data_IF_823673697363
#
_entry.id   IF_823673697363
#
_cell.length_a   1.000
_cell.length_b   1.000
_cell.length_c   1.000
_cell.angle_alpha   90.00
_cell.angle_beta   90.00
_cell.angle_gamma   90.00
#
_symmetry.space_group_name_H-M   'P 1'
#
loop_
_entity.id
_entity.type
_entity.pdbx_description
1 polymer ?
#
# COMPACT_ATOMS: atom_id res chain seq x y z
N UNK A 1 -46.07 -4.81 20.66
CA UNK A 1 -45.28 -3.96 19.36
C UNK A 1 -43.97 -3.28 19.45
N UNK A 2 -43.33 -2.68 20.85
CA UNK A 2 -41.59 -2.41 20.92
C UNK A 2 -41.08 -2.98 20.55
N UNK A 3 -41.08 -4.33 21.29
CA UNK A 3 -40.19 -5.32 21.37
C UNK A 3 -39.67 -5.99 19.62
N UNK A 4 -40.95 -6.07 18.92
CA UNK A 4 -40.67 -7.12 17.38
C UNK A 4 -40.02 -5.46 17.02
N UNK A 5 -39.89 -4.35 17.16
CA UNK A 5 -39.61 -3.63 16.32
C UNK A 5 -38.12 -3.48 16.87
N UNK A 6 -38.01 -3.39 17.94
CA UNK A 6 -36.56 -3.46 18.52
C UNK A 6 -35.64 -4.70 17.77
N UNK A 7 -36.27 -5.85 17.57
CA UNK A 7 -35.79 -7.31 16.86
C UNK A 7 -35.04 -7.29 15.60
N UNK A 8 -36.35 -6.70 14.84
CA UNK A 8 -36.23 -6.26 13.27
C UNK A 8 -34.97 -5.33 12.98
N UNK A 9 -35.14 -4.37 14.18
CA UNK A 9 -33.74 -3.34 13.62
C UNK A 9 -32.51 -3.98 13.85
N UNK A 10 -32.74 -4.91 15.42
CA UNK A 10 -31.30 -5.32 15.50
C UNK A 10 -31.18 -6.70 14.17
N UNK A 11 -31.84 -7.25 13.48
CA UNK A 11 -31.76 -8.15 12.41
C UNK A 11 -31.32 -7.13 10.94
N UNK A 12 -32.05 -6.22 11.11
CA UNK A 12 -31.70 -5.42 10.17
C UNK A 12 -30.17 -4.67 10.32
N UNK A 13 -29.85 -4.87 11.59
CA UNK A 13 -28.35 -4.43 11.95
C UNK A 13 -27.27 -5.41 11.55
N UNK A 14 -27.57 -6.36 12.24
CA UNK A 14 -26.84 -7.48 12.01
C UNK A 14 -26.41 -8.05 10.22
N UNK A 15 -27.63 -7.77 9.75
CA UNK A 15 -26.95 -8.32 8.45
C UNK A 15 -26.33 -7.24 7.43
N UNK A 16 -26.30 -5.75 7.69
CA UNK A 16 -26.18 -4.87 6.77
C UNK A 16 -24.25 -4.69 7.41
N UNK A 17 -24.05 -5.45 8.69
CA UNK A 17 -22.96 -5.17 9.36
C UNK A 17 -22.22 -6.72 8.72
N UNK A 18 -22.91 -7.94 8.44
CA UNK A 18 -22.24 -8.68 8.25
C UNK A 18 -22.10 -8.57 6.45
N UNK A 19 -22.73 -8.05 5.73
CA UNK A 19 -22.87 -7.85 4.56
C UNK A 19 -21.08 -6.32 4.32
N UNK A 20 -21.59 -5.83 5.35
CA UNK A 20 -20.22 -4.85 4.95
C UNK A 20 -18.80 -5.79 5.46
N UNK A 21 -18.56 -7.11 6.16
CA UNK A 21 -17.78 -7.77 6.48
C UNK A 21 -17.37 -8.57 5.56
N UNK A 22 -18.57 -9.11 4.88
CA UNK A 22 -18.45 -9.93 3.33
C UNK A 22 -17.34 -9.07 2.15
N UNK A 23 -18.23 -7.98 2.04
CA UNK A 23 -17.45 -6.74 1.20
C UNK A 23 -16.11 -6.31 1.26
N UNK A 24 -16.05 -5.88 2.74
CA UNK A 24 -14.14 -5.76 2.95
C UNK A 24 -13.36 -6.92 2.72
N UNK A 25 -14.07 -8.25 3.29
CA UNK A 25 -13.05 -9.35 2.73
C UNK A 25 -12.95 -9.36 1.22
N UNK A 26 -13.90 -9.62 0.15
CA UNK A 26 -14.36 -9.63 -0.76
C UNK A 26 -12.87 -8.66 -1.74
N UNK A 27 -13.43 -7.38 -1.50
CA UNK A 27 -12.21 -6.57 -1.92
C UNK A 27 -11.10 -6.49 -1.03
N UNK A 28 -10.55 -7.06 -0.22
CA UNK A 28 -9.35 -7.10 0.28
C UNK A 28 -8.68 -8.42 -0.79
N UNK A 29 -9.28 -9.54 -0.88
CA UNK A 29 -8.64 -10.70 -1.66
C UNK A 29 -8.61 -9.96 -3.04
N UNK A 30 -9.39 -9.56 -3.65
CA UNK A 30 -9.69 -8.84 -5.07
C UNK A 30 -7.97 -7.90 -4.99
N UNK A 31 -8.41 -7.07 -4.69
CA UNK A 31 -7.17 -5.72 -4.81
C UNK A 31 -5.72 -6.48 -3.95
N UNK A 32 -5.30 -7.59 -3.40
CA UNK A 32 -4.72 -8.30 -2.95
C UNK A 32 -4.19 -9.19 -4.59
N UNK A 33 -5.06 -10.02 -5.06
CA UNK A 33 -4.94 -10.52 -6.26
C UNK A 33 -4.56 -9.36 -7.70
N UNK A 34 -5.14 -8.12 -7.43
CA UNK A 34 -4.55 -7.24 -8.56
C UNK A 34 -3.30 -6.68 -8.48
N UNK A 35 -2.78 -6.32 -6.99
CA UNK A 35 -1.49 -5.79 -6.53
C UNK A 35 -0.53 -7.00 -6.92
N UNK A 36 -0.72 -8.06 -6.32
CA UNK A 36 0.16 -9.35 -6.83
C UNK A 36 0.44 -9.32 -8.10
N UNK A 37 -0.12 -9.55 -9.23
CA UNK A 37 -0.68 -9.67 -11.09
C UNK A 37 0.14 -8.19 -11.39
N UNK A 38 -0.27 -6.98 -11.23
CA UNK A 38 -0.28 -5.91 -11.48
C UNK A 38 1.21 -5.70 -11.01
N UNK A 39 1.42 -5.35 -9.93
CA UNK A 39 2.97 -5.26 -8.92
C UNK A 39 3.92 -6.01 -9.44
N UNK A 40 3.30 -7.70 -8.95
CA UNK A 40 4.27 -8.75 -9.24
C UNK A 40 5.05 -8.73 -10.80
N UNK A 41 3.96 -8.71 -11.35
CA UNK A 41 4.57 -8.83 -12.99
C UNK A 41 4.78 -7.55 -13.60
N UNK A 42 4.70 -6.34 -12.99
CA UNK A 42 5.58 -5.24 -13.69
C UNK A 42 7.13 -5.26 -12.82
N UNK A 43 7.28 -5.87 -11.78
CA UNK A 43 8.22 -6.30 -10.76
C UNK A 43 9.30 -7.11 -11.70
N UNK A 44 8.70 -7.86 -12.37
CA UNK A 44 9.55 -9.14 -12.98
C UNK A 44 9.91 -8.48 -14.54
N UNK A 45 8.94 -7.78 -14.84
CA UNK A 45 9.32 -6.90 -16.21
C UNK A 45 10.56 -5.82 -16.34
N UNK A 46 10.69 -5.32 -15.11
CA UNK A 46 11.56 -4.13 -14.63
C UNK A 46 12.67 -4.50 -14.27
N UNK A 47 12.87 -5.67 -13.46
CA UNK A 47 14.03 -6.47 -13.56
C UNK A 47 15.03 -6.56 -14.26
N UNK A 48 14.55 -7.11 -15.58
CA UNK A 48 15.62 -6.55 -17.06
C UNK A 48 16.10 -5.41 -17.63
N UNK A 49 15.79 -4.32 -16.98
CA UNK A 49 15.75 -3.14 -16.83
C UNK A 49 16.69 -2.20 -16.00
N UNK A 50 16.68 -3.13 -14.51
CA UNK A 50 17.55 -2.85 -13.49
C UNK A 50 16.81 -1.66 -12.57
N UNK A 51 15.83 -1.43 -12.57
CA UNK A 51 14.96 -0.38 -12.01
C UNK A 51 14.69 -1.36 -10.83
N UNK A 52 15.40 -0.55 -9.66
CA UNK A 52 15.11 -1.53 -8.46
C UNK A 52 14.12 -0.25 -8.05
N UNK A 53 12.98 -0.26 -7.85
CA UNK A 53 11.47 0.04 -7.70
C UNK A 53 11.44 0.52 -5.76
N UNK A 54 11.93 -0.75 -5.22
CA UNK A 54 12.26 -0.04 -3.58
C UNK A 54 13.95 -0.32 -3.41
N UNK A 55 14.71 0.85 -2.96
CA UNK A 55 15.72 0.76 -2.79
C UNK A 55 16.05 -0.77 -1.52
N UNK A 56 16.58 -1.46 -2.07
CA UNK A 56 16.77 -2.50 -0.97
C UNK A 56 17.69 -2.50 -0.17
N UNK A 57 18.79 -1.58 -0.54
CA UNK A 57 19.70 -0.74 1.24
C UNK A 57 18.91 -0.47 2.38
N UNK A 58 18.12 -1.12 2.92
CA UNK A 58 18.36 -0.90 4.59
C UNK A 58 19.59 -0.98 5.11
N UNK A 59 20.29 0.40 4.80
CA UNK A 59 21.80 0.89 5.05
C UNK A 59 21.84 0.69 6.78
N UNK A 60 22.05 -0.27 7.30
CA UNK A 60 22.25 -0.55 9.09
C UNK A 60 23.10 1.03 9.37
N UNK A 61 23.58 1.89 8.52
CA UNK A 61 24.68 3.10 8.83
C UNK A 61 23.22 3.72 8.45
N UNK A 62 22.26 4.15 7.95
CA UNK A 62 21.35 5.66 7.87
C UNK A 62 20.48 5.55 8.92
N UNK A 63 20.27 6.33 10.41
CA UNK A 63 19.33 6.48 11.33
C UNK A 63 18.67 7.28 11.04
N UNK A 64 18.84 8.23 9.88
CA UNK A 64 17.78 9.15 9.29
C UNK A 64 17.64 9.26 8.04
N UNK A 65 16.37 9.52 7.31
CA UNK A 65 16.24 10.16 5.82
C UNK A 65 16.96 11.44 5.62
N UNK A 66 18.11 11.68 6.63
CA UNK A 66 18.75 13.09 6.62
C UNK A 66 20.15 12.65 5.94
N UNK A 67 20.72 13.36 4.91
CA UNK A 67 21.61 13.44 4.79
C UNK A 67 22.34 14.92 4.50
N UNK A 68 23.68 14.42 4.81
CA UNK A 68 24.78 16.19 5.04
C UNK A 68 24.53 16.64 3.74
N UNK A 69 24.05 17.82 3.60
CA UNK A 69 23.89 18.39 2.29
C UNK A 69 25.29 18.86 1.72
N UNK A 70 26.32 17.88 1.36
CA UNK A 70 27.44 18.46 0.68
C UNK A 70 27.82 19.15 -0.23
N UNK A 71 27.30 20.22 -0.69
CA UNK A 71 26.66 21.02 -1.84
C UNK A 71 27.95 20.84 -3.14
N UNK A 72 29.49 20.54 -2.43
CA UNK A 72 30.78 20.06 -3.10
C UNK A 72 30.87 18.85 -3.62
N UNK A 73 30.10 17.48 -3.46
CA UNK A 73 30.76 16.26 -3.61
C UNK A 73 29.86 15.80 -4.60
N UNK A 74 28.74 16.00 -5.12
CA UNK A 74 27.92 15.42 -5.96
C UNK A 74 27.50 16.19 -7.11
N UNK A 75 27.29 14.96 -8.51
CA UNK A 75 27.26 15.67 -9.87
C UNK A 75 25.79 16.21 -9.60
N UNK A 76 25.89 17.33 -10.86
CA UNK A 76 24.45 18.30 -11.01
C UNK A 76 23.37 17.80 -11.37
N UNK A 77 23.54 16.97 -11.73
CA UNK A 77 22.10 15.68 -12.52
C UNK A 77 21.89 15.46 -11.47
N UNK A 78 22.52 14.94 -9.89
CA UNK A 78 21.50 14.35 -8.81
C UNK A 78 20.74 15.83 -8.14
N UNK A 79 21.43 17.01 -8.23
CA UNK A 79 20.41 18.07 -8.02
C UNK A 79 19.36 18.66 -8.48
N UNK A 80 19.39 18.14 -9.99
CA UNK A 80 18.02 18.13 -10.74
C UNK A 80 16.96 17.30 -10.35
N UNK A 81 16.85 16.73 -9.82
CA UNK A 81 16.33 15.28 -8.88
C UNK A 81 15.86 15.39 -7.65
N UNK A 82 16.48 17.01 -7.30
CA UNK A 82 15.48 17.17 -5.84
C UNK A 82 14.44 17.87 -5.75
N UNK A 83 13.95 17.98 -6.69
CA UNK A 83 12.08 18.38 -7.15
C UNK A 83 11.68 17.51 -8.15
#
# INVERSE_FOLDING_TARGET
>A
MRKLKQFFNGFKKGMRDFGQGIALIINSVLLTIVYLIGVGFTSIFAKPFRKHFLDMRLSKKKETYWSDLNLKKKSMEEYYRQF
#
